data_IF_580233662481
#
_entry.id   IF_580233662481
#
_cell.length_a   1.000
_cell.length_b   1.000
_cell.length_c   1.000
_cell.angle_alpha   90.00
_cell.angle_beta   90.00
_cell.angle_gamma   90.00
#
_symmetry.space_group_name_H-M   'P 1'
#
loop_
_entity.id
_entity.type
_entity.pdbx_description
1 polymer ?
#
# COMPACT_ATOMS: atom_id res chain seq x y z
N UNK A 1 42.23 -5.06 -24.51
CA UNK A 1 42.95 -4.13 -24.86
C UNK A 1 43.02 -4.77 -26.73
N UNK A 2 42.46 -4.03 -27.52
CA UNK A 2 42.67 -3.86 -28.97
C UNK A 2 41.15 -3.81 -29.77
N UNK A 3 41.70 -2.48 -30.10
CA UNK A 3 40.53 -1.85 -30.86
C UNK A 3 40.59 -1.92 -32.29
N UNK A 4 39.32 -1.75 -33.29
CA UNK A 4 39.39 -1.38 -34.57
C UNK A 4 38.25 -1.42 -34.80
N UNK A 5 37.32 -0.11 -34.73
CA UNK A 5 37.37 0.75 -36.09
C UNK A 5 36.30 0.36 -36.79
N UNK A 6 35.24 0.97 -37.51
CA UNK A 6 34.55 1.97 -38.62
C UNK A 6 34.43 1.21 -40.07
N UNK A 7 33.22 0.76 -40.98
CA UNK A 7 33.19 1.48 -41.93
C UNK A 7 31.45 1.48 -42.17
N UNK A 8 31.42 2.51 -42.69
CA UNK A 8 29.76 2.97 -43.29
C UNK A 8 29.90 3.12 -44.79
N UNK A 9 28.94 2.92 -45.14
CA UNK A 9 28.62 3.84 -46.51
C UNK A 9 27.41 4.36 -46.50
N UNK A 10 27.28 5.49 -46.27
CA UNK A 10 27.08 6.84 -47.24
C UNK A 10 25.66 6.47 -48.77
N UNK A 11 24.46 6.97 -48.87
CA UNK A 11 24.21 8.19 -48.32
C UNK A 11 23.13 8.74 -49.55
N UNK A 12 22.38 9.85 -49.22
CA UNK A 12 21.85 10.36 -50.31
C UNK A 12 20.94 11.31 -49.37
N UNK A 13 21.12 12.23 -50.39
CA UNK A 13 20.86 13.51 -49.12
C UNK A 13 19.39 14.62 -50.17
N UNK A 14 18.64 15.56 -49.31
CA UNK A 14 18.05 16.75 -49.60
C UNK A 14 17.00 16.86 -50.47
N UNK A 15 15.98 17.86 -50.49
CA UNK A 15 16.27 19.17 -49.89
C UNK A 15 15.37 19.46 -48.57
N UNK A 16 15.48 20.33 -47.81
CA UNK A 16 15.79 21.77 -47.52
C UNK A 16 14.68 22.45 -48.13
N UNK A 17 13.84 23.67 -47.51
CA UNK A 17 12.96 24.94 -47.34
C UNK A 17 13.31 25.42 -46.31
N UNK A 18 13.79 26.46 -46.24
CA UNK A 18 14.21 27.28 -45.13
C UNK A 18 13.10 28.30 -45.61
N UNK A 19 12.35 29.19 -44.61
CA UNK A 19 11.77 30.37 -44.33
C UNK A 19 11.73 31.42 -42.82
N UNK A 20 12.82 32.10 -42.51
CA UNK A 20 13.06 33.14 -42.13
C UNK A 20 12.30 33.87 -41.81
N UNK A 21 11.96 34.69 -40.57
CA UNK A 21 11.82 35.85 -40.40
C UNK A 21 12.32 35.96 -38.47
N UNK A 22 13.41 36.93 -38.77
CA UNK A 22 13.86 37.15 -37.42
C UNK A 22 12.83 38.71 -37.03
N UNK A 23 12.54 39.04 -36.17
CA UNK A 23 12.40 39.83 -35.60
C UNK A 23 12.72 40.13 -33.47
N UNK A 24 14.20 40.89 -33.88
CA UNK A 24 14.12 41.27 -32.45
C UNK A 24 13.28 42.74 -32.14
N UNK A 25 13.00 42.74 -30.58
CA UNK A 25 13.59 43.78 -29.76
C UNK A 25 12.64 43.36 -28.57
N UNK A 26 13.36 44.47 -27.55
CA UNK A 26 13.55 43.84 -26.40
C UNK A 26 12.96 45.29 -25.96
N UNK A 27 12.26 45.19 -25.03
CA UNK A 27 11.75 46.36 -24.04
C UNK A 27 11.08 46.16 -22.62
N UNK A 28 11.24 47.25 -21.55
CA UNK A 28 10.82 46.74 -20.44
C UNK A 28 9.54 46.58 -19.85
N UNK A 29 9.24 45.81 -18.86
CA UNK A 29 8.84 45.70 -17.56
C UNK A 29 7.11 45.68 -17.32
N UNK A 30 6.54 45.83 -16.15
CA UNK A 30 5.85 44.09 -15.72
C UNK A 30 4.45 45.24 -15.70
N UNK A 31 3.57 43.92 -14.52
CA UNK A 31 2.20 43.62 -14.10
C UNK A 31 0.92 43.46 -14.95
N UNK A 32 0.32 42.76 -14.52
CA UNK A 32 -0.97 41.89 -14.90
C UNK A 32 -1.27 40.52 -14.27
N UNK A 33 -1.83 40.61 -13.23
CA UNK A 33 -2.76 39.75 -12.70
C UNK A 33 -3.82 39.28 -13.19
N UNK A 34 -3.78 37.61 -12.99
CA UNK A 34 -5.31 36.69 -13.45
C UNK A 34 -4.54 35.21 -12.75
N UNK A 35 -5.76 34.15 -12.04
CA UNK A 35 -6.96 34.88 -11.50
C UNK A 35 -6.55 33.87 -10.49
N UNK A 36 -6.94 34.19 -9.19
CA UNK A 36 -7.50 33.59 -8.13
C UNK A 36 -9.03 33.30 -8.19
N UNK A 37 -9.29 32.33 -8.05
CA UNK A 37 -10.48 31.88 -7.69
C UNK A 37 -11.16 31.78 -6.54
N UNK A 38 -12.07 32.97 -6.14
CA UNK A 38 -12.37 33.36 -4.70
C UNK A 38 -13.56 32.23 -4.81
N UNK A 39 -13.24 31.53 -3.52
CA UNK A 39 -13.89 30.93 -2.65
C UNK A 39 -14.96 31.79 -1.98
N UNK A 40 -16.30 31.80 -2.07
CA UNK A 40 -17.01 32.68 -1.25
C UNK A 40 -17.10 32.52 0.14
N UNK A 41 -15.99 33.09 1.06
CA UNK A 41 -16.60 33.25 2.64
C UNK A 41 -17.64 33.69 2.96
N UNK A 42 -18.93 33.26 3.53
CA UNK A 42 -19.23 33.37 4.45
C UNK A 42 -20.48 32.86 4.70
N UNK A 43 -20.38 31.81 5.42
CA UNK A 43 -22.35 31.39 6.10
C UNK A 43 -21.89 31.00 7.76
N UNK A 44 -21.53 31.96 8.42
CA UNK A 44 -21.99 31.11 9.91
C UNK A 44 -21.89 29.55 10.41
N UNK A 45 -20.30 29.41 11.12
CA UNK A 45 -19.71 28.11 11.60
C UNK A 45 -21.22 28.31 12.96
N UNK A 46 -22.38 27.41 13.11
CA UNK A 46 -23.09 26.95 14.31
C UNK A 46 -22.05 25.40 14.70
N UNK A 47 -22.20 25.43 15.67
CA UNK A 47 -21.30 24.18 16.04
C UNK A 47 -22.37 22.97 15.89
N UNK A 48 -21.79 22.33 15.22
CA UNK A 48 -22.77 21.14 14.37
C UNK A 48 -21.82 19.86 14.89
N UNK A 49 -21.61 19.24 15.51
CA UNK A 49 -20.69 18.04 15.48
C UNK A 49 -21.24 16.86 14.20
N UNK A 50 -20.69 17.54 12.95
CA UNK A 50 -20.28 16.74 11.81
C UNK A 50 -20.96 14.74 12.12
N UNK A 51 -21.51 14.13 11.81
CA UNK A 51 -21.59 12.41 12.19
C UNK A 51 -20.40 12.17 11.26
N UNK A 52 -19.14 10.87 11.84
CA UNK A 52 -18.52 10.56 10.78
C UNK A 52 -19.18 9.94 9.69
N UNK A 53 -20.18 9.58 9.72
CA UNK A 53 -20.94 9.03 8.70
C UNK A 53 -21.28 9.83 7.45
N UNK A 54 -21.64 11.74 7.74
CA UNK A 54 -21.98 12.51 6.53
C UNK A 54 -20.84 12.40 5.54
N UNK A 55 -19.81 12.34 6.58
CA UNK A 55 -18.20 12.78 5.70
C UNK A 55 -17.89 11.75 4.95
N UNK A 56 -17.95 10.36 5.23
CA UNK A 56 -17.71 9.30 4.95
C UNK A 56 -18.91 9.38 3.86
N UNK A 57 -20.14 9.33 3.66
CA UNK A 57 -21.06 9.72 2.79
C UNK A 57 -20.92 10.93 1.59
N UNK A 58 -20.22 12.01 2.05
CA UNK A 58 -19.46 12.77 1.21
C UNK A 58 -18.23 12.50 0.31
N UNK A 59 -17.28 11.50 0.64
CA UNK A 59 -16.29 11.06 -0.18
C UNK A 59 -16.79 10.36 -1.11
N UNK A 60 -15.87 10.35 -2.43
CA UNK A 60 -16.65 9.41 -3.63
C UNK A 60 -16.43 7.88 -3.24
N UNK A 61 -17.04 7.14 -3.10
CA UNK A 61 -17.16 5.48 -3.23
C UNK A 61 -15.65 4.97 -3.38
N UNK A 62 -14.99 4.28 -2.22
CA UNK A 62 -13.80 4.01 -2.30
C UNK A 62 -13.81 2.68 -3.79
N UNK A 63 -14.57 2.10 -3.90
CA UNK A 63 -14.30 1.55 -5.38
C UNK A 63 -13.93 2.53 -6.59
N UNK A 64 -15.01 3.66 -6.68
CA UNK A 64 -14.21 4.28 -7.30
C UNK A 64 -12.57 4.90 -7.27
N UNK A 65 -12.59 5.56 -5.95
CA UNK A 65 -10.90 5.95 -6.26
C UNK A 65 -9.97 4.58 -5.90
N UNK A 66 -10.21 3.24 -5.77
CA UNK A 66 -9.45 2.38 -6.16
C UNK A 66 -9.50 2.27 -7.22
N UNK A 67 -10.54 2.28 -8.39
CA UNK A 67 -10.43 2.41 -9.89
C UNK A 67 -9.75 3.37 -10.30
N UNK A 68 -9.74 4.66 -9.82
CA UNK A 68 -9.28 5.84 -10.32
C UNK A 68 -7.20 5.26 -10.57
N UNK A 69 -7.22 5.15 -8.87
CA UNK A 69 -5.62 4.57 -8.50
C UNK A 69 -5.17 3.67 -9.71
N UNK A 70 -5.71 2.66 -9.77
CA UNK A 70 -5.02 1.29 -10.69
C UNK A 70 -5.17 2.13 -11.69
N UNK A 71 -5.85 2.87 -12.68
CA UNK A 71 -6.19 3.22 -14.02
C UNK A 71 -5.36 4.26 -14.12
N UNK A 72 -4.73 5.21 -13.04
CA UNK A 72 -3.67 6.37 -13.43
C UNK A 72 -2.38 5.53 -12.91
N UNK A 73 -2.15 4.72 -12.37
CA UNK A 73 -0.86 3.63 -11.58
C UNK A 73 -0.56 2.51 -13.23
N UNK A 74 -1.46 2.44 -13.80
CA UNK A 74 -1.29 1.47 -14.78
C UNK A 74 -1.04 0.07 -14.00
N UNK A 75 -1.73 0.11 -12.87
CA UNK A 75 -1.77 -1.63 -12.22
C UNK A 75 -3.09 -2.28 -13.26
N UNK A 76 -2.54 -3.53 -12.95
CA UNK A 76 -3.70 -4.85 -13.53
C UNK A 76 -4.64 -5.45 -12.59
N UNK A 77 -3.82 -5.82 -11.46
CA UNK A 77 -4.47 -6.21 -9.87
C UNK A 77 -3.84 -5.15 -8.90
N UNK A 78 -4.94 -5.79 -8.07
CA UNK A 78 -5.05 -5.36 -6.58
C UNK A 78 -5.67 -6.30 -5.43
N UNK A 79 -4.91 -6.37 -4.11
CA UNK A 79 -5.43 -7.28 -3.40
C UNK A 79 -4.22 -7.80 -2.69
N UNK A 80 -3.93 -8.39 -1.88
CA UNK A 80 -2.76 -9.01 -0.84
C UNK A 80 -2.42 -10.08 -1.60
N UNK A 81 -1.20 -10.20 -0.89
CA UNK A 81 0.06 -11.17 -1.05
C UNK A 81 0.18 -11.82 0.44
N UNK A 82 -0.51 -13.05 0.51
CA UNK A 82 -0.24 -13.85 1.83
C UNK A 82 0.68 -14.96 2.21
N UNK A 83 1.03 -14.94 2.71
CA UNK A 83 2.19 -15.79 3.46
C UNK A 83 1.23 -16.97 4.30
N UNK A 84 1.37 -18.05 4.06
CA UNK A 84 1.14 -19.07 5.21
C UNK A 84 2.29 -19.70 6.13
N UNK A 85 2.32 -19.11 7.13
CA UNK A 85 3.24 -19.74 8.16
C UNK A 85 2.97 -20.58 9.03
N UNK A 86 1.46 -21.29 9.38
CA UNK A 86 1.20 -22.43 9.91
C UNK A 86 0.84 -23.26 8.89
N UNK A 87 1.00 -24.54 9.29
CA UNK A 87 0.45 -25.94 8.60
C UNK A 87 0.12 -27.25 9.44
N UNK A 88 -0.15 -26.42 10.32
CA UNK A 88 -0.93 -27.70 11.88
C UNK A 88 -2.42 -27.90 11.49
N UNK A 89 -3.58 -27.23 10.20
CA UNK A 89 -4.44 -27.50 10.13
C UNK A 89 -5.04 -27.05 8.80
N UNK A 90 -4.89 -27.67 7.64
CA UNK A 90 -5.22 -27.72 6.49
C UNK A 90 -6.46 -27.19 5.68
N UNK A 91 -7.22 -27.61 6.90
CA UNK A 91 -8.86 -27.58 6.61
C UNK A 91 -9.10 -26.27 6.82
N UNK A 92 -8.63 -25.82 7.55
CA UNK A 92 -8.79 -24.19 8.49
C UNK A 92 -8.35 -23.77 7.60
N UNK A 93 -7.01 -23.83 7.15
CA UNK A 93 -6.49 -22.70 6.04
C UNK A 93 -7.15 -22.44 5.22
N UNK A 94 -7.70 -23.55 4.29
CA UNK A 94 -8.76 -23.64 3.55
C UNK A 94 -10.00 -22.30 3.39
N UNK A 95 -10.71 -22.88 4.67
CA UNK A 95 -11.37 -22.34 5.07
C UNK A 95 -11.00 -20.70 4.88
N UNK A 96 -10.30 -20.33 5.90
CA UNK A 96 -9.58 -18.91 5.94
C UNK A 96 -9.62 -18.34 4.09
N UNK A 97 -9.00 -18.95 3.80
CA UNK A 97 -9.27 -18.54 1.96
C UNK A 97 -10.72 -18.48 1.59
N UNK A 98 -11.15 -19.18 1.94
CA UNK A 98 -12.90 -18.67 1.51
C UNK A 98 -13.52 -17.56 1.96
N UNK A 99 -13.04 -17.40 3.42
CA UNK A 99 -13.78 -16.63 3.93
C UNK A 99 -13.18 -14.86 3.84
N UNK A 100 -11.80 -14.88 3.42
CA UNK A 100 -11.11 -13.40 2.93
C UNK A 100 -11.68 -13.42 1.73
N UNK A 101 -11.64 -14.20 0.55
CA UNK A 101 -12.12 -13.69 -0.72
C UNK A 101 -13.76 -13.48 -0.66
N UNK A 102 -14.19 -13.96 0.26
CA UNK A 102 -16.07 -13.22 -0.17
C UNK A 102 -16.00 -12.41 0.75
N UNK A 103 -14.98 -11.67 1.94
CA UNK A 103 -15.14 -10.40 2.49
C UNK A 103 -14.46 -9.54 1.63
N UNK A 104 -13.86 -9.63 0.62
CA UNK A 104 -12.89 -9.08 0.03
C UNK A 104 -14.38 -8.67 -1.24
N UNK A 105 -14.60 -9.25 -1.77
CA UNK A 105 -15.88 -9.07 -2.68
C UNK A 105 -17.18 -8.57 -1.83
N UNK A 106 -17.44 -8.89 -1.09
CA UNK A 106 -19.06 -8.43 -0.35
C UNK A 106 -18.45 -6.54 -0.04
N UNK A 107 -17.34 -6.16 0.35
CA UNK A 107 -16.88 -5.11 0.32
C UNK A 107 -16.77 -4.13 -1.16
N UNK A 108 -16.46 -4.84 -2.10
CA UNK A 108 -16.75 -4.59 -3.41
C UNK A 108 -18.22 -3.67 -3.64
N UNK A 109 -18.87 -4.48 -3.39
CA UNK A 109 -20.65 -4.77 -3.49
C UNK A 109 -20.63 -4.00 -2.77
N UNK A 110 -20.58 -3.47 -1.09
CA UNK A 110 -21.40 -2.47 0.20
C UNK A 110 -21.27 -1.44 -0.59
N UNK A 111 -20.15 -0.76 -1.69
CA UNK A 111 -20.09 0.48 -2.06
C UNK A 111 -21.09 0.91 -3.29
N UNK A 112 -21.76 0.13 -3.35
CA UNK A 112 -22.99 0.02 -4.53
C UNK A 112 -22.28 0.82 -5.73
N UNK A 113 -21.42 0.16 -6.78
CA UNK A 113 -20.81 0.61 -7.96
C UNK A 113 -20.70 -0.27 -8.79
N UNK A 114 -21.61 -0.71 -9.44
CA UNK A 114 -22.31 -1.72 -10.17
C UNK A 114 -21.43 -1.49 -11.67
N UNK A 115 -21.17 -0.70 -11.97
CA UNK A 115 -20.60 -0.34 -12.65
C UNK A 115 -19.36 -0.31 -12.99
N UNK A 116 -18.12 -0.89 -11.85
CA UNK A 116 -17.07 -1.10 -11.65
C UNK A 116 -17.34 -2.43 -10.45
N UNK A 117 -17.87 -3.01 -9.98
CA UNK A 117 -17.93 -3.79 -9.23
C UNK A 117 -17.32 -5.31 -10.09
N UNK A 118 -17.75 -5.17 -11.36
CA UNK A 118 -17.16 -6.73 -12.33
C UNK A 118 -15.46 -6.09 -12.48
N UNK A 119 -15.14 -5.11 -13.13
CA UNK A 119 -13.69 -4.46 -13.44
C UNK A 119 -13.04 -4.63 -12.49
N UNK A 120 -13.12 -4.41 -10.99
CA UNK A 120 -12.52 -4.22 -9.26
C UNK A 120 -12.57 -6.39 -9.21
N UNK A 121 -14.08 -7.10 -9.18
CA UNK A 121 -13.34 -8.61 -8.94
C UNK A 121 -12.86 -9.01 -9.93
N UNK A 122 -12.73 -8.51 -11.39
CA UNK A 122 -12.15 -9.45 -12.46
C UNK A 122 -10.69 -9.03 -12.43
N UNK A 123 -10.04 -8.11 -11.35
CA UNK A 123 -8.67 -7.38 -11.33
C UNK A 123 -8.25 -7.65 -9.61
N UNK A 124 -9.45 -8.43 -8.65
CA UNK A 124 -8.91 -8.35 -7.60
C UNK A 124 -7.62 -9.80 -7.32
N UNK A 125 -6.92 -10.12 -7.30
CA UNK A 125 -5.82 -11.17 -7.01
C UNK A 125 -5.67 -11.22 -5.28
N UNK A 126 -5.65 -12.29 -4.58
CA UNK A 126 -5.27 -12.27 -3.66
C UNK A 126 -4.32 -13.89 -4.06
N UNK A 127 -3.24 -13.28 -3.40
CA UNK A 127 -1.88 -14.68 -3.82
C UNK A 127 -1.47 -15.12 -2.57
N UNK A 128 -1.52 -15.91 -2.54
CA UNK A 128 -1.51 -17.00 -1.18
C UNK A 128 0.08 -17.68 -1.72
N UNK A 129 0.75 -17.88 -0.66
CA UNK A 129 2.13 -18.34 -0.57
C UNK A 129 2.53 -19.50 0.38
N UNK A 130 2.43 -21.23 -0.33
CA UNK A 130 1.87 -21.89 0.84
C UNK A 130 3.37 -22.76 0.51
N UNK A 131 4.19 -22.54 0.40
CA UNK A 131 5.97 -23.20 0.26
C UNK A 131 6.51 -23.52 1.58
N UNK A 132 5.90 -24.84 2.27
CA UNK A 132 6.00 -25.20 3.82
C UNK A 132 7.43 -24.83 3.80
N UNK A 133 8.63 -25.70 3.25
CA UNK A 133 9.92 -25.52 3.51
C UNK A 133 10.18 -23.90 4.00
N UNK A 134 9.90 -23.20 2.89
CA UNK A 134 10.62 -21.87 3.30
C UNK A 134 9.62 -20.82 3.94
N UNK A 135 8.55 -21.28 4.70
CA UNK A 135 7.30 -20.50 5.20
C UNK A 135 6.85 -20.87 6.94
N UNK A 136 7.25 -22.30 7.03
CA UNK A 136 7.03 -22.69 8.29
C UNK A 136 7.80 -22.05 9.37
N UNK A 137 6.93 -21.69 10.29
CA UNK A 137 7.69 -20.61 11.19
C UNK A 137 8.33 -19.18 10.81
N UNK A 138 8.64 -19.26 9.72
CA UNK A 138 9.60 -17.81 8.82
C UNK A 138 9.46 -16.80 9.62
N UNK A 139 10.66 -16.42 9.87
CA UNK A 139 10.48 -14.79 10.70
C UNK A 139 10.27 -13.80 9.49
N UNK A 140 9.68 -12.40 10.43
CA UNK A 140 9.12 -11.79 9.25
C UNK A 140 10.39 -11.02 8.71
N UNK A 141 11.60 -10.71 8.96
CA UNK A 141 12.49 -10.92 8.30
C UNK A 141 12.83 -11.28 7.08
N UNK A 142 13.20 -13.21 7.61
CA UNK A 142 12.96 -13.66 6.61
C UNK A 142 11.78 -13.78 5.12
N UNK A 143 10.50 -13.64 5.84
CA UNK A 143 9.48 -13.08 4.64
C UNK A 143 9.39 -12.52 4.02
N UNK A 144 10.08 -10.82 4.87
CA UNK A 144 10.74 -9.56 4.08
C UNK A 144 11.36 -9.43 2.50
N UNK A 145 12.68 -10.68 3.34
CA UNK A 145 13.22 -10.84 2.12
C UNK A 145 13.08 -11.68 0.91
N UNK A 146 12.13 -12.23 1.13
CA UNK A 146 11.93 -13.02 -0.16
C UNK A 146 9.94 -12.30 -0.40
N UNK A 147 9.63 -11.45 0.12
CA UNK A 147 8.73 -10.32 -0.36
C UNK A 147 9.50 -9.23 -1.60
N UNK A 148 10.32 -8.62 -0.73
CA UNK A 148 11.10 -7.93 -1.70
C UNK A 148 11.35 -8.65 -3.02
N UNK A 149 12.07 -9.51 -3.14
CA UNK A 149 12.36 -10.17 -4.52
C UNK A 149 11.05 -10.45 -5.17
N UNK A 150 9.88 -10.87 -4.54
CA UNK A 150 8.74 -11.79 -5.39
C UNK A 150 8.13 -9.85 -5.96
N UNK A 151 7.82 -8.98 -5.11
CA UNK A 151 7.31 -7.93 -5.30
C UNK A 151 8.02 -7.14 -6.39
N UNK A 152 9.19 -7.38 -6.73
CA UNK A 152 9.79 -6.42 -7.81
C UNK A 152 9.93 -7.19 -8.95
N UNK A 153 9.89 -8.91 -9.05
CA UNK A 153 9.48 -9.62 -9.85
C UNK A 153 8.10 -9.76 -10.44
N UNK A 154 7.14 -9.37 -9.41
CA UNK A 154 5.52 -9.38 -10.16
C UNK A 154 5.08 -8.38 -10.22
N UNK A 155 5.86 -6.94 -9.91
CA UNK A 155 5.57 -5.52 -10.81
C UNK A 155 5.49 -5.07 -12.00
N UNK A 156 6.46 -6.25 -12.06
CA UNK A 156 7.03 -6.24 -13.73
C UNK A 156 5.84 -7.10 -14.99
N UNK A 157 5.69 -8.46 -14.14
CA UNK A 157 4.79 -9.31 -14.80
C UNK A 157 3.64 -9.17 -14.79
N UNK A 158 3.00 -8.00 -13.73
CA UNK A 158 1.60 -7.97 -13.52
C UNK A 158 0.95 -6.54 -14.06
N UNK A 159 2.12 -5.79 -14.24
CA UNK A 159 2.01 -4.05 -15.00
C UNK A 159 2.68 -4.44 -16.09
N UNK A 160 2.19 -5.13 -17.58
CA UNK A 160 2.67 -4.30 -18.86
C UNK A 160 3.34 -3.32 -18.91
N UNK A 161 2.78 -2.32 -18.39
CA UNK A 161 3.12 -0.74 -18.96
C UNK A 161 2.65 -0.10 -17.39
N UNK A 162 3.92 0.06 -16.22
CA UNK A 162 3.42 0.57 -15.46
C UNK A 162 3.72 2.14 -15.98
N UNK A 163 2.92 3.16 -15.10
CA UNK A 163 3.09 4.52 -15.42
C UNK A 163 4.56 5.10 -14.61
N UNK A 164 4.79 4.65 -13.40
CA UNK A 164 6.40 4.68 -12.63
C UNK A 164 7.05 3.44 -12.62
N UNK A 165 8.58 3.74 -12.33
CA UNK A 165 9.52 2.55 -12.10
C UNK A 165 9.27 1.96 -10.62
N UNK A 166 9.47 0.89 -10.61
CA UNK A 166 9.35 0.18 -8.80
C UNK A 166 10.21 1.07 -7.98
N UNK A 167 9.48 1.51 -7.66
CA UNK A 167 10.27 2.11 -5.96
C UNK A 167 9.54 2.21 -4.73
N UNK A 168 10.68 1.55 -4.01
CA UNK A 168 9.48 0.81 -2.38
C UNK A 168 9.78 2.36 -1.72
N UNK A 169 10.51 3.32 -1.99
CA UNK A 169 11.07 4.26 -0.84
C UNK A 169 9.70 5.35 -1.47
N UNK A 170 8.54 4.90 -2.24
CA UNK A 170 7.65 5.97 -2.89
C UNK A 170 6.70 5.14 -2.55
N UNK A 171 5.59 5.83 -2.76
CA UNK A 171 4.02 5.83 -2.98
C UNK A 171 4.15 4.53 -3.75
N UNK A 172 4.15 3.56 -3.48
CA UNK A 172 3.87 1.67 -4.17
C UNK A 172 2.66 1.02 -3.84
N UNK A 173 1.87 0.72 -5.01
CA UNK A 173 0.90 0.02 -4.68
C UNK A 173 1.33 -0.70 -3.67
N UNK A 174 -0.36 -1.01 -2.49
CA UNK A 174 -0.22 -1.55 -1.54
C UNK A 174 0.16 -3.16 -1.62
N UNK A 175 -0.53 -3.85 -2.83
CA UNK A 175 -0.06 -5.21 -3.26
C UNK A 175 1.77 -5.40 -3.41
N UNK A 176 2.63 -4.10 -3.80
CA UNK A 176 3.82 -4.33 -3.86
C UNK A 176 4.66 -3.94 -2.41
N UNK A 177 4.21 -3.19 -1.57
CA UNK A 177 4.80 -2.65 -0.30
C UNK A 177 4.20 -3.60 0.86
N UNK A 178 2.96 -4.09 1.10
CA UNK A 178 2.68 -4.93 2.05
C UNK A 178 2.27 -5.82 1.95
N UNK A 179 2.46 -6.84 2.77
CA UNK A 179 2.11 -8.38 2.90
C UNK A 179 1.38 -8.74 3.84
N UNK A 180 0.57 -9.84 3.89
CA UNK A 180 -0.03 -10.57 4.95
C UNK A 180 0.62 -12.06 5.81
N UNK A 181 1.33 -11.75 7.06
CA UNK A 181 1.85 -13.73 7.94
C UNK A 181 0.04 -13.83 8.00
N UNK A 182 -0.15 -15.43 7.63
CA UNK A 182 -0.87 -15.96 8.93
C UNK A 182 -0.05 -16.84 9.62
N UNK A 183 0.00 -16.88 10.56
CA UNK A 183 0.56 -17.92 11.68
C UNK A 183 -0.43 -18.66 12.20
N UNK A 184 0.03 -19.29 12.99
CA UNK A 184 -1.07 -20.20 13.96
C UNK A 184 -1.95 -19.50 15.11
N UNK A 185 -1.64 -18.39 15.88
CA UNK A 185 -2.64 -17.58 16.09
C UNK A 185 -3.38 -16.94 15.50
N UNK A 186 -3.00 -16.20 14.77
CA UNK A 186 -4.29 -15.53 13.63
C UNK A 186 -5.07 -16.33 13.01
N UNK A 187 -4.53 -17.64 12.40
CA UNK A 187 -5.26 -18.53 11.74
C UNK A 187 -6.35 -19.36 12.94
N UNK A 188 -6.21 -19.24 13.89
CA UNK A 188 -6.79 -19.54 15.23
C UNK A 188 -8.42 -18.70 15.41
N UNK A 189 -7.59 -17.29 15.46
CA UNK A 189 -8.38 -16.22 15.97
C UNK A 189 -9.33 -15.89 14.83
N UNK A 190 -9.09 -15.80 13.09
CA UNK A 190 -9.92 -15.58 12.64
C UNK A 190 -11.53 -16.84 12.19
N UNK A 191 -11.17 -18.30 12.59
CA UNK A 191 -11.71 -19.20 12.77
C UNK A 191 -12.87 -19.42 14.14
N UNK A 192 -12.27 -19.26 15.53
CA UNK A 192 -12.41 -20.25 16.38
C UNK A 192 -13.82 -18.71 17.16
N UNK A 193 -14.14 -17.72 16.49
CA UNK A 193 -14.89 -16.61 16.65
C UNK A 193 -16.14 -17.03 16.27
N UNK A 194 -16.14 -18.01 14.96
CA UNK A 194 -17.32 -17.91 14.43
C UNK A 194 -18.30 -19.37 15.22
N UNK A 195 -17.38 -19.73 15.90
CA UNK A 195 -18.27 -21.21 16.29
C UNK A 195 -18.84 -20.63 17.86
N UNK A 196 -18.26 -19.91 18.37
CA UNK A 196 -18.63 -19.82 20.21
C UNK A 196 -20.10 -19.06 20.55
N UNK A 197 -20.65 -18.03 19.61
CA UNK A 197 -21.30 -17.54 19.98
C UNK A 197 -22.15 -16.70 19.42
N UNK A 198 -23.75 -17.76 18.78
CA UNK A 198 -25.11 -17.11 17.99
C UNK A 198 -25.18 -15.66 17.92
N UNK A 199 -24.86 -15.39 19.14
CA UNK A 199 -25.49 -13.61 20.25
C UNK A 199 -24.56 -12.82 19.80
N UNK A 200 -23.29 -13.03 19.80
CA UNK A 200 -22.12 -11.97 19.18
C UNK A 200 -22.33 -11.35 17.59
N UNK A 201 -22.89 -11.93 16.85
CA UNK A 201 -22.84 -11.61 15.55
C UNK A 201 -23.06 -10.10 14.98
N UNK A 202 -22.05 -9.53 14.87
CA UNK A 202 -21.93 -7.83 14.96
C UNK A 202 -20.69 -7.43 14.78
N UNK A 203 -20.22 -6.72 16.29
CA UNK A 203 -18.79 -6.35 16.57
C UNK A 203 -17.89 -6.84 17.49
N UNK A 204 -17.81 -7.92 17.39
CA UNK A 204 -16.71 -8.82 18.45
C UNK A 204 -16.25 -9.71 18.38
N UNK A 205 -15.47 -10.11 17.02
CA UNK A 205 -14.52 -10.87 16.52
C UNK A 205 -13.20 -10.02 16.69
N UNK A 206 -12.31 -10.64 17.45
CA UNK A 206 -11.08 -10.12 17.24
C UNK A 206 -10.00 -10.87 16.26
N UNK A 207 -10.74 -11.67 15.35
CA UNK A 207 -10.03 -12.09 14.33
C UNK A 207 -8.72 -11.49 13.83
N UNK A 208 -7.75 -11.33 13.18
CA UNK A 208 -6.90 -10.23 13.44
C UNK A 208 -5.87 -10.92 12.37
N UNK A 209 -4.80 -10.35 11.31
CA UNK A 209 -3.75 -11.12 10.15
C UNK A 209 -2.51 -10.35 10.79
N UNK A 210 -1.37 -10.85 10.45
CA UNK A 210 -0.64 -9.91 10.89
C UNK A 210 -0.06 -9.07 9.65
N UNK A 211 -0.42 -7.81 9.59
CA UNK A 211 -0.30 -6.96 8.17
C UNK A 211 1.29 -6.24 8.78
N UNK A 212 2.20 -6.38 7.78
CA UNK A 212 3.94 -6.51 7.47
C UNK A 212 4.30 -5.73 6.25
N UNK A 213 5.11 -4.40 7.08
CA UNK A 213 5.77 -3.52 5.75
C UNK A 213 6.51 -4.26 5.13
N UNK A 214 6.68 -4.66 4.19
CA UNK A 214 7.75 -5.27 3.58
C UNK A 214 9.05 -4.51 3.52
N UNK A 215 8.91 -3.08 3.29
CA UNK A 215 10.22 -2.24 2.98
C UNK A 215 10.49 -2.00 4.33
N UNK A 216 9.83 -1.81 5.43
CA UNK A 216 10.49 -1.55 6.69
C UNK A 216 11.86 -1.86 6.96
N UNK A 217 12.44 -0.64 7.47
CA UNK A 217 13.90 -0.97 8.77
C UNK A 217 13.79 -0.43 9.97
N UNK A 218 14.40 -0.89 10.40
CA UNK A 218 14.46 -0.58 12.09
C UNK A 218 15.14 0.71 12.13
N UNK A 219 14.95 1.43 12.91
CA UNK A 219 15.30 2.89 13.37
C UNK A 219 17.45 3.07 13.10
N UNK A 220 17.72 1.49 13.73
CA UNK A 220 19.33 1.23 13.49
C UNK A 220 19.73 0.79 12.64
N UNK A 221 18.82 0.52 11.42
CA UNK A 221 19.27 0.11 9.81
C UNK A 221 19.42 1.59 9.06
N UNK A 222 18.06 2.30 9.49
CA UNK A 222 18.22 3.20 8.99
C UNK A 222 18.95 4.43 9.23
N UNK A 223 19.68 4.33 10.46
CA UNK A 223 20.46 4.95 10.62
C UNK A 223 21.88 4.57 10.16
N UNK A 224 22.61 3.36 10.04
CA UNK A 224 23.60 3.00 9.58
C UNK A 224 23.92 3.38 8.20
N UNK A 225 22.57 3.62 7.27
CA UNK A 225 22.81 3.89 5.56
C UNK A 225 22.33 5.69 5.74
N UNK A 226 22.47 6.01 6.71
CA UNK A 226 21.80 7.60 6.76
C UNK A 226 23.50 8.29 6.51
N UNK A 227 23.08 9.53 6.07
CA UNK A 227 24.51 10.52 6.36
C UNK A 227 24.57 11.77 7.12
N UNK A 228 23.50 11.79 7.23
CA UNK A 228 22.58 13.05 8.33
C UNK A 228 23.41 12.67 9.63
N UNK A 229 23.83 13.90 9.91
CA UNK A 229 24.40 14.18 11.77
C UNK A 229 23.14 14.10 13.00
N UNK A 230 22.17 14.74 12.42
CA UNK A 230 21.11 15.37 13.20
C UNK A 230 20.03 14.36 13.52
N UNK A 231 19.96 12.95 12.51
CA UNK A 231 19.19 12.06 13.08
C UNK A 231 19.94 11.11 13.80
N UNK A 232 20.62 11.29 14.42
CA UNK A 232 21.31 10.45 15.14
C UNK A 232 20.57 11.06 16.94
N UNK A 233 20.26 12.17 17.06
CA UNK A 233 20.40 12.40 18.71
C UNK A 233 18.25 12.20 18.29
N UNK A 234 17.83 12.03 18.11
CA UNK A 234 16.28 11.91 16.97
C UNK A 234 16.09 10.11 17.69
N UNK A 235 17.13 9.32 16.52
CA UNK A 235 16.84 8.28 16.92
C UNK A 235 17.59 7.49 18.62
N UNK A 236 18.34 8.28 18.95
CA UNK A 236 18.81 8.18 20.34
C UNK A 236 17.94 7.91 21.62
N UNK A 237 17.28 9.19 21.25
CA UNK A 237 15.54 9.79 21.85
C UNK A 237 14.83 8.63 21.72
N UNK A 238 14.53 8.15 20.65
CA UNK A 238 13.27 7.11 20.36
C UNK A 238 13.96 5.91 21.00
N UNK A 239 15.08 5.47 20.43
CA UNK A 239 15.64 4.26 21.33
C UNK A 239 16.01 4.57 23.00
N UNK A 240 15.73 5.41 23.72
CA UNK A 240 16.07 5.47 24.99
C UNK A 240 14.50 5.21 25.56
N UNK A 241 13.07 4.94 24.96
CA UNK A 241 12.35 4.17 25.07
C UNK A 241 12.46 2.30 25.86
N UNK A 242 12.38 2.58 26.61
CA UNK A 242 12.30 0.88 27.09
C UNK A 242 11.01 -0.01 26.69
N UNK A 243 10.71 0.28 25.29
CA UNK A 243 9.59 -0.98 25.19
C UNK A 243 9.83 -2.43 25.00
N UNK A 244 8.73 -3.25 25.57
CA UNK A 244 9.09 -4.79 25.55
C UNK A 244 9.77 -5.18 24.16
N UNK A 245 10.34 -6.16 24.36
CA UNK A 245 10.71 -6.98 22.68
C UNK A 245 10.22 -7.48 22.20
N UNK A 246 9.79 -7.32 21.16
CA UNK A 246 8.91 -8.29 20.11
C UNK A 246 9.80 -8.85 18.97
N UNK A 247 10.00 -10.17 18.85
CA UNK A 247 10.62 -10.70 18.08
C UNK A 247 12.35 -10.08 17.90
N UNK A 248 12.51 -9.66 18.83
CA UNK A 248 13.78 -8.98 19.16
C UNK A 248 13.88 -7.37 18.60
N UNK A 249 12.77 -6.84 18.07
CA UNK A 249 12.77 -5.73 18.04
C UNK A 249 12.21 -4.77 19.35
N UNK A 250 13.07 -3.88 19.63
CA UNK A 250 12.74 -2.65 20.98
C UNK A 250 12.71 -1.44 20.52
N UNK A 251 12.12 -1.67 19.43
CA UNK A 251 11.37 0.13 18.62
C UNK A 251 10.12 -0.19 18.97
N UNK A 252 9.22 1.29 19.29
CA UNK A 252 8.15 1.25 19.30
C UNK A 252 7.47 1.11 17.56
N UNK A 253 8.05 1.16 16.83
CA UNK A 253 7.56 0.83 15.18
C UNK A 253 7.89 -0.50 15.19
N UNK A 254 7.52 -1.68 14.90
CA UNK A 254 7.91 -3.14 14.55
C UNK A 254 7.72 -3.64 12.84
N UNK A 255 7.67 -2.54 12.31
CA UNK A 255 7.15 -2.95 10.65
C UNK A 255 6.26 -3.53 10.68
N UNK A 256 5.22 -3.77 11.66
CA UNK A 256 4.02 -5.13 11.07
C UNK A 256 3.16 -4.76 12.22
N UNK A 257 1.88 -4.93 12.38
CA UNK A 257 0.67 -4.75 13.17
C UNK A 257 0.04 -5.56 13.05
N UNK A 258 -1.12 -6.18 14.04
CA UNK A 258 -2.27 -7.37 14.14
C UNK A 258 -3.45 -5.85 13.35
N UNK A 259 -3.74 -6.02 11.98
CA UNK A 259 -4.76 -5.47 11.82
C UNK A 259 -6.60 -6.75 11.61
N UNK A 260 -7.08 -5.72 11.94
CA UNK A 260 -8.36 -6.68 12.57
C UNK A 260 -9.00 -7.38 10.90
N UNK A 261 -9.61 -8.03 10.78
CA UNK A 261 -10.07 -9.56 9.83
C UNK A 261 -10.38 -8.25 8.67
N UNK A 262 -11.42 -7.29 9.13
CA UNK A 262 -12.87 -6.35 8.22
C UNK A 262 -11.83 -5.31 7.54
N UNK A 263 -10.70 -5.15 8.08
CA UNK A 263 -9.73 -4.04 7.36
C UNK A 263 -8.78 -4.54 6.44
N UNK A 264 -9.46 -5.92 5.68
CA UNK A 264 -8.59 -6.16 4.29
C UNK A 264 -9.27 -5.60 2.81
N UNK A 265 -10.40 -4.58 3.48
CA UNK A 265 -11.68 -4.60 2.41
C UNK A 265 -10.91 -3.65 1.49
N UNK A 266 -11.54 -3.33 0.46
CA UNK A 266 -11.49 -2.42 -1.00
C UNK A 266 -11.53 -0.60 -0.39
N UNK A 267 -11.49 -0.17 0.93
CA UNK A 267 -11.45 0.77 1.47
C UNK A 267 -10.11 1.05 2.37
N UNK A 268 -9.66 -0.15 2.73
CA UNK A 268 -7.99 -0.13 3.71
C UNK A 268 -7.09 -0.38 2.81
N UNK A 269 -7.14 -1.03 1.59
CA UNK A 269 -6.87 -1.52 0.12
C UNK A 269 -6.21 0.61 -0.38
N UNK A 270 -7.36 0.75 -0.74
CA UNK A 270 -7.28 2.25 -1.25
C UNK A 270 -6.61 3.30 -0.25
N UNK A 271 -7.20 3.30 1.05
CA UNK A 271 -6.31 4.05 1.73
C UNK A 271 -4.85 4.10 1.91
N UNK A 272 -4.32 2.76 1.77
CA UNK A 272 -2.67 2.35 1.87
C UNK A 272 -2.41 2.67 0.22
N UNK A 273 -3.14 3.06 -0.41
CA UNK A 273 -2.55 3.30 -1.92
C UNK A 273 -2.22 4.94 -1.53
N UNK A 274 -0.72 5.30 -1.23
CA UNK A 274 -0.36 6.49 -1.06
C UNK A 274 -0.37 7.96 -1.72
N UNK A 275 -1.88 8.07 -1.78
CA UNK A 275 -2.57 9.26 -1.96
C UNK A 275 -1.85 10.60 -0.64
N UNK A 276 -1.26 10.38 -0.02
CA UNK A 276 -0.89 10.61 1.18
C UNK A 276 0.88 10.58 1.24
N UNK A 277 1.83 11.08 1.77
CA UNK A 277 2.72 10.78 2.05
C UNK A 277 2.72 10.03 3.47
N UNK A 278 3.74 8.78 3.97
CA UNK A 278 3.46 7.78 4.77
C UNK A 278 2.38 7.80 5.24
N UNK A 279 1.47 7.16 4.99
CA UNK A 279 -0.23 6.72 5.76
C UNK A 279 0.45 5.57 7.08
N UNK A 280 1.67 4.48 7.44
CA UNK A 280 1.86 3.90 8.04
C UNK A 280 1.77 4.34 9.69
N UNK A 281 1.72 5.34 9.70
CA UNK A 281 1.79 5.89 11.39
C UNK A 281 -0.24 6.23 11.68
N UNK A 282 -1.16 6.44 10.86
CA UNK A 282 -2.59 6.00 10.94
C UNK A 282 -3.14 5.11 11.10
N UNK A 283 -2.10 4.05 10.94
CA UNK A 283 -2.89 2.31 11.46
C UNK A 283 -1.77 1.43 12.29
N UNK A 284 -0.35 2.02 12.32
CA UNK A 284 0.07 1.16 13.21
C UNK A 284 -0.47 1.45 14.91
N UNK A 285 -0.65 0.30 14.84
CA UNK A 285 -0.47 -0.06 16.34
C UNK A 285 0.19 -1.20 17.27
N UNK A 286 0.96 -0.72 18.23
CA UNK A 286 2.63 -1.37 18.47
C UNK A 286 1.42 -3.31 19.15
N UNK A 287 2.04 -4.18 18.19
CA UNK A 287 2.17 -5.56 18.90
C UNK A 287 1.72 -5.20 20.30
N UNK A 288 0.60 -5.73 21.26
CA UNK A 288 -0.29 -7.20 20.65
C UNK A 288 -1.64 -6.30 21.08
N UNK A 289 -1.39 -5.00 20.34
CA UNK A 289 -2.81 -3.94 20.14
C UNK A 289 -3.13 -4.62 18.87
N UNK A 290 -4.29 -4.32 18.78
CA UNK A 290 -4.96 -4.93 17.55
C UNK A 290 -5.68 -3.40 16.67
N UNK A 291 -4.99 -3.38 15.66
CA UNK A 291 -5.93 -1.66 14.66
C UNK A 291 -7.20 -2.09 13.95
N UNK A 292 -7.81 -1.15 14.59
CA UNK A 292 -9.59 -0.99 13.75
C UNK A 292 -8.94 0.31 12.97
N UNK A 293 -9.62 -0.08 11.81
CA UNK A 293 -9.90 1.20 10.83
C UNK A 293 -11.29 1.85 10.87
#
# INVERSE_FOLDING_TARGET
>A
MRYLILTRPSGRQLPFRQSSTNLSCSFFAPLGKSALFQLPLSRSFTSGVIKPQAMLDAMSPATRLLDEYLREGGYQKWGWLIYRSTYQNDEDWNCFKGVIMEAMRKSIEYHKTPDLDHSLDQSLSLTFLEDRPSFENASKDQLRAHFQGWAQRAYFAENPRPFEAFNPNLATAPRYRYFIQIDEKSLQSLLHDTESSPRLKGLQSYGYVNFVDGWWKSLREHYATSQDPDLKEEIDEQLAHDYQSIEGCVEENTGWTMLHRLDMSVDFYHYTSGFVEDVWPLYYQRPPGITLW
#
